data_IF_805468560468
#
_entry.id   IF_805468560468
#
_cell.length_a   1.000
_cell.length_b   1.000
_cell.length_c   1.000
_cell.angle_alpha   90.00
_cell.angle_beta   90.00
_cell.angle_gamma   90.00
#
_symmetry.space_group_name_H-M   'P 1'
#
loop_
_entity.id
_entity.type
_entity.pdbx_description
1 polymer ?
#
# COMPACT_ATOMS: atom_id res chain seq x y z
N UNK A 1 -31.51 -14.94 -14.98
CA UNK A 1 -32.82 -15.23 -14.66
C UNK A 1 -32.58 -14.26 -13.40
N UNK A 2 -31.45 -14.49 -12.19
CA UNK A 2 -31.18 -13.86 -11.21
C UNK A 2 -31.06 -12.36 -11.25
N UNK A 3 -30.27 -11.85 -12.09
CA UNK A 3 -29.87 -10.40 -12.56
C UNK A 3 -31.01 -9.37 -12.70
N UNK A 4 -31.87 -10.27 -13.72
CA UNK A 4 -33.08 -9.57 -14.30
C UNK A 4 -34.08 -9.47 -12.93
N UNK A 5 -34.42 -10.46 -12.34
CA UNK A 5 -35.58 -10.02 -11.56
C UNK A 5 -34.78 -9.21 -10.73
N UNK A 6 -33.54 -8.89 -10.08
CA UNK A 6 -32.64 -8.13 -9.12
C UNK A 6 -33.62 -6.79 -9.55
N UNK A 7 -32.69 -6.51 -10.86
CA UNK A 7 -33.33 -5.28 -11.78
C UNK A 7 -34.32 -4.69 -11.85
N UNK A 8 -35.66 -5.73 -11.81
CA UNK A 8 -37.00 -5.38 -12.07
C UNK A 8 -37.14 -5.01 -10.13
N UNK A 9 -37.31 -5.28 -9.36
CA UNK A 9 -36.87 -5.38 -7.67
C UNK A 9 -36.84 -3.90 -7.46
N UNK A 10 -35.19 -3.48 -7.87
CA UNK A 10 -34.34 -2.29 -7.73
C UNK A 10 -34.87 -1.38 -8.42
N UNK A 11 -35.11 -1.46 -9.85
CA UNK A 11 -35.70 -0.29 -10.86
C UNK A 11 -36.97 0.36 -9.82
N UNK A 12 -37.82 -0.42 -9.98
CA UNK A 12 -39.39 -0.13 -8.70
C UNK A 12 -39.32 0.84 -7.70
N UNK A 13 -37.74 1.07 -6.95
CA UNK A 13 -37.98 1.39 -5.98
C UNK A 13 -36.72 2.89 -6.37
N UNK A 14 -35.91 2.58 -7.61
CA UNK A 14 -35.19 3.87 -8.03
C UNK A 14 -36.46 4.97 -8.54
N UNK A 15 -37.14 4.57 -9.25
CA UNK A 15 -38.31 5.54 -10.28
C UNK A 15 -39.02 6.20 -8.95
N UNK A 16 -38.56 5.97 -7.59
CA UNK A 16 -39.60 6.57 -6.87
C UNK A 16 -38.95 7.67 -6.53
N UNK A 17 -37.63 8.10 -6.88
CA UNK A 17 -37.15 9.23 -6.83
C UNK A 17 -36.12 9.75 -7.92
N UNK A 18 -36.71 10.48 -8.52
CA UNK A 18 -36.34 11.24 -9.78
C UNK A 18 -34.85 11.80 -10.01
N UNK A 19 -34.12 12.17 -9.01
CA UNK A 19 -33.03 13.03 -8.51
C UNK A 19 -32.22 11.42 -8.66
N UNK A 20 -32.57 9.90 -7.68
CA UNK A 20 -31.75 8.97 -7.84
C UNK A 20 -31.69 8.48 -9.33
N UNK A 21 -33.19 8.37 -9.59
CA UNK A 21 -33.21 7.93 -11.22
C UNK A 21 -31.81 8.41 -12.04
N UNK A 22 -32.11 9.70 -11.41
CA UNK A 22 -30.90 10.49 -12.83
C UNK A 22 -29.74 10.50 -12.27
N UNK A 23 -29.39 9.81 -11.17
CA UNK A 23 -28.15 9.90 -11.17
C UNK A 23 -27.84 8.22 -11.39
N UNK A 24 -28.71 7.27 -11.48
CA UNK A 24 -28.46 5.88 -11.64
C UNK A 24 -28.17 5.72 -13.05
N UNK A 25 -29.13 6.56 -14.00
CA UNK A 25 -29.57 6.40 -15.75
C UNK A 25 -27.97 7.62 -16.47
N UNK A 26 -27.76 8.55 -15.63
CA UNK A 26 -26.95 9.36 -16.23
C UNK A 26 -25.58 9.46 -15.83
N UNK A 27 -25.43 9.07 -14.69
CA UNK A 27 -23.78 8.68 -13.89
C UNK A 27 -23.10 7.43 -13.84
N UNK A 28 -24.22 6.50 -13.20
CA UNK A 28 -23.74 5.00 -13.05
C UNK A 28 -23.47 4.12 -14.27
N UNK A 29 -24.81 4.10 -14.86
CA UNK A 29 -24.76 3.28 -16.10
C UNK A 29 -23.34 4.35 -17.29
N UNK A 30 -23.52 5.26 -17.44
CA UNK A 30 -22.70 5.82 -18.48
C UNK A 30 -20.97 5.75 -17.51
N UNK A 31 -21.09 5.81 -16.69
CA UNK A 31 -19.47 5.58 -15.81
C UNK A 31 -19.00 4.51 -15.58
N UNK A 32 -20.49 3.19 -15.42
CA UNK A 32 -19.93 1.34 -15.72
C UNK A 32 -19.28 1.46 -17.42
N UNK A 33 -20.02 2.07 -17.90
CA UNK A 33 -19.97 2.07 -19.90
C UNK A 33 -17.99 2.46 -19.95
N UNK A 34 -18.02 3.47 -18.90
CA UNK A 34 -16.85 4.13 -19.57
C UNK A 34 -15.83 3.47 -18.64
N UNK A 35 -15.39 3.22 -17.73
CA UNK A 35 -14.74 2.49 -16.67
C UNK A 35 -14.59 1.12 -17.13
N UNK A 36 -15.39 0.36 -17.95
CA UNK A 36 -14.93 -1.05 -18.68
C UNK A 36 -13.94 -1.11 -19.40
N UNK A 37 -14.48 0.56 -20.94
CA UNK A 37 -13.54 0.77 -21.78
C UNK A 37 -12.06 0.54 -21.24
N UNK A 38 -12.08 1.53 -20.29
CA UNK A 38 -10.84 2.30 -19.81
C UNK A 38 -10.17 0.86 -18.82
N UNK A 39 -10.96 0.01 -18.40
CA UNK A 39 -10.05 -1.29 -18.15
C UNK A 39 -9.91 -2.30 -19.07
N UNK A 40 -10.44 -2.29 -20.03
CA UNK A 40 -10.45 -3.14 -21.39
C UNK A 40 -9.07 -2.77 -22.12
N UNK A 41 -8.63 -0.72 -21.71
CA UNK A 41 -7.85 -0.54 -22.72
C UNK A 41 -6.44 -1.19 -21.87
N UNK A 42 -6.17 -0.82 -20.56
CA UNK A 42 -5.02 -1.02 -19.81
C UNK A 42 -4.24 0.25 -19.85
N UNK A 43 -3.21 -0.03 -19.04
CA UNK A 43 -1.81 1.20 -18.90
C UNK A 43 -0.77 0.48 -19.53
N UNK A 44 -0.32 1.14 -20.67
CA UNK A 44 0.94 0.37 -20.83
C UNK A 44 2.47 0.55 -19.85
N UNK A 45 3.22 -0.53 -19.40
CA UNK A 45 4.45 -0.37 -19.05
C UNK A 45 5.87 -0.30 -19.39
N UNK A 46 6.73 0.22 -19.39
CA UNK A 46 8.06 -0.29 -20.07
C UNK A 46 9.02 -1.43 -18.86
N UNK A 47 8.69 -2.88 -19.76
CA UNK A 47 9.24 -3.50 -18.94
C UNK A 47 10.66 -3.17 -18.90
N UNK A 48 11.65 -2.93 -19.95
CA UNK A 48 13.08 -2.77 -19.30
C UNK A 48 13.31 -1.40 -18.19
N UNK A 49 12.63 -0.49 -18.23
CA UNK A 49 12.06 0.57 -17.06
C UNK A 49 12.20 0.08 -15.64
N UNK A 50 10.84 -0.93 -15.48
CA UNK A 50 10.83 -1.46 -14.41
C UNK A 50 11.53 -2.57 -13.74
N UNK A 51 12.37 -3.69 -15.13
CA UNK A 51 13.47 -4.13 -14.24
C UNK A 51 14.51 -3.25 -14.16
N UNK A 52 15.05 -2.45 -14.52
CA UNK A 52 16.14 -1.36 -13.83
C UNK A 52 15.47 -0.39 -12.72
N UNK A 53 14.00 -0.15 -12.32
CA UNK A 53 14.27 0.10 -11.47
C UNK A 53 13.69 -0.71 -9.78
N UNK A 54 13.38 -2.48 -10.21
CA UNK A 54 13.60 -3.47 -9.35
C UNK A 54 14.74 -3.16 -8.72
N UNK A 55 16.06 -3.68 -9.65
CA UNK A 55 17.33 -3.74 -9.64
C UNK A 55 17.74 -2.68 -9.12
N UNK A 56 18.20 -1.19 -9.02
CA UNK A 56 18.36 -0.22 -8.82
C UNK A 56 17.59 0.02 -6.72
N UNK A 57 16.15 -0.32 -7.02
CA UNK A 57 16.15 -0.41 -5.43
C UNK A 57 16.35 -1.13 -4.68
N UNK A 58 16.65 -2.19 -5.29
CA UNK A 58 17.22 -3.46 -4.26
C UNK A 58 18.71 -2.95 -3.52
N UNK A 59 19.35 -2.39 -4.82
CA UNK A 59 20.78 -1.85 -4.53
C UNK A 59 20.48 -0.58 -3.28
N UNK A 60 19.46 0.14 -3.36
CA UNK A 60 19.01 1.56 -2.47
C UNK A 60 18.71 0.83 -1.16
N UNK A 61 18.10 -0.27 -1.03
CA UNK A 61 17.73 -1.03 0.13
C UNK A 61 18.78 -1.47 0.75
N UNK A 62 19.69 -2.05 0.10
CA UNK A 62 20.93 -3.13 0.73
C UNK A 62 22.15 -1.85 1.06
N UNK A 63 22.12 -0.64 0.43
CA UNK A 63 22.86 0.45 1.64
C UNK A 63 22.46 0.85 2.66
N UNK A 64 20.93 0.95 2.14
CA UNK A 64 20.04 1.46 3.71
C UNK A 64 20.24 0.56 4.84
N UNK A 65 20.42 -0.82 4.66
CA UNK A 65 20.47 -1.86 5.50
C UNK A 65 21.76 -1.69 5.98
N UNK A 66 22.73 -1.88 5.05
CA UNK A 66 23.97 -1.58 5.36
C UNK A 66 24.46 -0.32 6.82
N UNK A 67 23.89 0.62 6.24
CA UNK A 67 23.82 1.59 7.12
C UNK A 67 23.49 1.48 8.26
N UNK A 68 22.16 0.52 8.02
CA UNK A 68 21.53 0.60 9.49
C UNK A 68 22.35 -0.69 10.43
N UNK A 69 22.97 -1.77 9.74
CA UNK A 69 23.58 -2.62 10.40
C UNK A 69 25.09 -2.19 11.05
N UNK A 70 25.40 -0.77 10.45
CA UNK A 70 26.69 -0.40 11.28
C UNK A 70 26.70 0.14 12.76
N UNK A 71 25.46 0.65 13.34
CA UNK A 71 25.51 0.73 14.51
C UNK A 71 25.84 -0.41 15.53
N UNK A 72 25.98 -0.24 16.35
CA UNK A 72 26.41 -1.24 17.38
C UNK A 72 25.11 -1.87 18.22
N UNK A 73 24.08 -0.88 18.37
CA UNK A 73 23.39 -1.77 19.17
C UNK A 73 22.61 -2.76 18.13
N UNK A 74 22.32 -2.29 16.92
CA UNK A 74 21.75 -3.24 15.94
C UNK A 74 22.41 -4.15 15.52
N UNK A 75 23.93 -4.35 15.71
CA UNK A 75 24.89 -5.89 15.30
C UNK A 75 24.21 -6.40 16.23
N UNK A 76 24.09 -5.87 17.91
CA UNK A 76 24.23 -6.58 18.94
C UNK A 76 22.70 -7.32 18.74
N UNK A 77 21.56 -6.73 18.71
CA UNK A 77 19.98 -7.17 18.25
C UNK A 77 20.23 -8.37 17.36
N UNK A 78 20.98 -7.87 16.11
CA UNK A 78 21.00 -9.28 15.00
C UNK A 78 21.68 -10.72 15.57
N UNK A 79 22.66 -10.54 16.30
CA UNK A 79 23.39 -11.05 16.99
C UNK A 79 23.07 -12.27 18.15
N UNK A 80 22.01 -11.37 18.64
CA UNK A 80 21.08 -11.90 20.32
C UNK A 80 19.89 -12.83 19.23
N UNK A 81 19.22 -11.95 18.11
CA UNK A 81 17.89 -12.74 17.77
C UNK A 81 17.73 -13.32 16.31
N UNK A 82 19.42 -13.44 15.87
CA UNK A 82 19.54 -14.09 14.62
C UNK A 82 19.02 -13.56 13.52
N UNK A 83 18.83 -12.03 13.00
CA UNK A 83 18.34 -11.49 12.11
C UNK A 83 17.33 -10.27 12.34
N UNK A 84 17.25 -9.23 11.70
CA UNK A 84 16.26 -8.44 11.82
C UNK A 84 15.39 -8.33 10.55
N UNK A 85 14.08 -8.28 11.15
CA UNK A 85 13.22 -7.90 10.00
C UNK A 85 12.38 -5.98 10.11
N UNK A 86 12.86 -5.46 9.14
CA UNK A 86 12.68 -3.90 9.22
C UNK A 86 11.07 -3.68 9.49
N UNK A 87 10.29 -4.79 9.18
CA UNK A 87 8.83 -4.49 8.72
C UNK A 87 7.49 -5.16 10.07
N UNK A 88 8.61 -6.08 10.68
CA UNK A 88 7.97 -6.47 12.28
C UNK A 88 8.61 -5.20 13.31
N UNK A 89 7.13 -5.27 13.58
CA UNK A 89 6.79 -4.13 14.83
C UNK A 89 7.16 -4.51 15.97
N UNK A 90 7.28 -5.98 16.63
CA UNK A 90 7.86 -6.21 17.30
C UNK A 90 9.28 -6.42 17.45
N UNK A 91 9.89 -6.93 16.74
CA UNK A 91 11.69 -6.20 16.95
C UNK A 91 12.08 -5.01 17.03
N UNK A 92 11.46 -4.37 16.07
CA UNK A 92 11.36 -2.65 16.03
C UNK A 92 11.43 -2.40 17.48
N UNK A 93 9.97 -2.51 18.32
CA UNK A 93 10.01 -2.46 19.64
C UNK A 93 11.53 -2.65 19.82
N UNK A 94 11.82 -3.77 20.25
CA UNK A 94 12.99 -4.59 20.87
C UNK A 94 14.12 -3.82 20.89
N UNK A 95 14.41 -3.60 19.36
CA UNK A 95 15.77 -2.91 18.58
C UNK A 95 15.52 -1.43 20.06
N UNK A 96 14.41 -1.13 19.56
CA UNK A 96 14.49 0.74 19.66
C UNK A 96 14.25 1.11 21.02
N UNK A 97 13.67 -0.08 22.13
CA UNK A 97 13.37 0.51 23.53
C UNK A 97 14.56 -0.37 24.26
N UNK A 98 14.86 -1.74 23.83
CA UNK A 98 15.53 -2.27 24.88
C UNK A 98 16.96 -2.33 24.45
N UNK A 99 17.37 -2.43 23.40
CA UNK A 99 18.80 -1.91 22.99
C UNK A 99 19.27 -0.93 22.86
N UNK A 100 18.57 0.05 21.99
CA UNK A 100 18.96 1.45 21.55
C UNK A 100 18.84 2.24 22.77
N UNK A 101 17.65 1.95 24.10
CA UNK A 101 17.09 2.49 25.08
C UNK A 101 16.38 4.13 24.71
N UNK A 102 15.74 4.44 23.92
CA UNK A 102 14.69 5.02 23.77
C UNK A 102 13.91 5.21 24.30
N UNK A 103 12.68 6.48 24.83
CA UNK A 103 11.98 6.46 25.55
C UNK A 103 10.56 6.31 24.69
N UNK A 104 9.59 5.27 24.76
CA UNK A 104 8.76 5.32 23.84
C UNK A 104 7.62 6.95 23.92
N UNK A 105 7.55 7.39 22.99
CA UNK A 105 6.53 8.46 22.66
C UNK A 105 5.20 8.59 23.42
N UNK A 106 4.88 7.54 23.96
CA UNK A 106 3.33 7.46 24.64
C UNK A 106 2.14 7.16 23.94
N UNK A 107 2.71 7.33 22.09
CA UNK A 107 1.52 6.72 21.54
C UNK A 107 1.42 5.16 21.50
N UNK A 108 0.20 4.50 21.80
CA UNK A 108 -0.31 2.98 21.74
C UNK A 108 -1.12 2.81 20.94
N UNK A 109 -0.50 1.55 20.26
CA UNK A 109 -1.29 1.16 19.61
C UNK A 109 -2.90 0.45 20.05
N UNK A 110 -3.87 0.29 19.34
CA UNK A 110 -5.43 -0.54 19.67
C UNK A 110 -4.92 -1.62 20.71
N UNK A 111 -3.45 -2.54 20.33
CA UNK A 111 -3.34 -3.39 21.42
C UNK A 111 -2.76 -2.98 22.53
N UNK A 112 -2.51 -1.98 22.92
CA UNK A 112 -1.65 -1.13 24.26
C UNK A 112 -0.03 -1.36 23.92
N UNK A 113 0.36 -1.66 22.92
CA UNK A 113 1.75 -1.82 22.70
C UNK A 113 2.24 -0.18 22.27
N UNK A 114 3.56 -0.37 22.54
CA UNK A 114 4.37 1.19 22.33
C UNK A 114 4.00 1.38 20.57
N UNK A 115 3.79 2.56 20.17
CA UNK A 115 3.57 2.69 18.41
C UNK A 115 5.31 2.91 17.93
N UNK A 116 5.30 1.55 16.68
CA UNK A 116 6.47 2.08 15.92
C UNK A 116 5.86 2.09 14.79
N UNK A 117 5.15 3.40 14.42
CA UNK A 117 4.45 4.01 13.42
C UNK A 117 5.32 5.12 12.76
N UNK A 118 5.02 5.24 11.28
CA UNK A 118 6.00 6.41 11.46
C UNK A 118 5.73 7.82 11.51
N UNK A 119 4.78 8.12 12.24
CA UNK A 119 5.33 9.55 13.41
C UNK A 119 5.43 9.38 14.11
N UNK A 120 5.68 8.02 14.97
CA UNK A 120 6.43 7.35 16.27
C UNK A 120 7.79 7.20 15.67
N UNK A 121 8.09 6.59 15.15
CA UNK A 121 9.94 6.77 14.18
C UNK A 121 10.16 7.82 14.47
N UNK A 122 9.19 9.08 13.21
CA UNK A 122 9.78 10.29 13.17
C UNK A 122 10.42 11.03 14.44
N UNK A 123 8.81 10.94 15.44
CA UNK A 123 9.60 12.11 17.17
C UNK A 123 10.98 11.19 17.41
N UNK A 124 11.24 9.51 17.47
CA UNK A 124 12.52 9.24 17.88
C UNK A 124 13.21 9.75 17.24
N UNK A 125 13.57 10.07 15.44
CA UNK A 125 14.73 10.79 15.09
C UNK A 125 15.13 11.72 15.84
N UNK A 126 14.40 12.20 16.22
CA UNK A 126 15.08 13.45 16.76
C UNK A 126 15.88 13.44 17.99
N UNK A 127 15.73 12.04 18.67
CA UNK A 127 16.98 11.80 19.63
C UNK A 127 17.92 10.98 18.97
N UNK A 128 17.90 9.78 17.84
CA UNK A 128 18.82 9.07 17.62
C UNK A 128 18.33 9.06 15.77
N UNK A 129 19.69 8.45 15.11
CA UNK A 129 19.24 8.46 13.83
C UNK A 129 19.11 7.13 13.55
N UNK A 130 18.68 5.83 14.16
CA UNK A 130 18.49 4.40 13.93
C UNK A 130 16.89 4.71 13.27
N UNK A 131 16.08 5.34 14.07
CA UNK A 131 14.91 5.45 13.74
C UNK A 131 14.20 6.03 12.01
N UNK A 132 15.12 7.04 11.96
CA UNK A 132 15.32 7.95 10.82
C UNK A 132 15.59 6.41 9.47
N UNK A 133 16.97 5.91 9.60
CA UNK A 133 17.06 4.32 8.90
C UNK A 133 16.09 3.76 8.65
N UNK A 134 15.63 3.08 9.69
CA UNK A 134 14.39 2.46 9.58
C UNK A 134 13.36 2.70 8.71
N UNK A 135 12.99 4.43 9.19
CA UNK A 135 11.95 4.69 8.17
C UNK A 135 12.30 4.81 6.41
N UNK A 136 13.57 4.95 6.66
CA UNK A 136 14.44 4.83 5.10
C UNK A 136 14.01 3.49 4.10
N UNK A 137 14.63 2.41 5.38
CA UNK A 137 14.67 1.13 4.73
C UNK A 137 13.16 0.35 4.53
N UNK A 138 12.05 0.75 5.65
CA UNK A 138 10.74 0.82 5.17
C UNK A 138 10.15 1.33 4.01
N UNK A 139 10.39 2.62 3.63
CA UNK A 139 9.96 3.44 2.39
C UNK A 139 10.15 2.69 1.36
N UNK A 140 11.37 2.47 1.15
CA UNK A 140 12.14 1.69 0.03
C UNK A 140 11.15 0.54 -0.36
N UNK A 141 11.50 -0.42 0.38
CA UNK A 141 10.81 -1.80 0.94
C UNK A 141 9.42 -1.85 0.38
N UNK A 142 8.96 -0.89 1.19
CA UNK A 142 7.42 -0.83 0.51
C UNK A 142 6.98 0.03 -0.80
N UNK A 143 8.09 0.55 -1.34
CA UNK A 143 8.45 0.90 -2.73
C UNK A 143 8.35 -0.50 -3.72
N UNK A 144 9.63 -1.10 -3.21
CA UNK A 144 9.81 -1.70 -3.85
C UNK A 144 8.80 -3.07 -4.41
N UNK A 145 8.16 -3.81 -2.89
CA UNK A 145 7.78 -5.00 -2.36
C UNK A 145 5.86 -4.29 -2.79
N UNK A 146 5.72 -3.18 -2.63
CA UNK A 146 3.99 -2.89 -3.02
C UNK A 146 3.86 -2.51 -4.51
N UNK A 147 4.90 -2.12 -5.02
CA UNK A 147 4.72 -1.52 -6.19
C UNK A 147 5.94 -1.86 -7.36
N UNK A 148 7.00 -1.95 -7.29
CA UNK A 148 7.90 -2.48 -8.13
C UNK A 148 7.64 -4.32 -8.74
N UNK A 149 7.73 -4.67 -7.71
CA UNK A 149 7.82 -6.44 -7.53
C UNK A 149 6.18 -7.00 -8.24
N UNK A 150 5.45 -6.22 -8.43
CA UNK A 150 3.98 -6.46 -7.89
C UNK A 150 3.46 -6.15 -9.69
N UNK A 151 4.61 -5.12 -10.27
CA UNK A 151 3.86 -4.25 -11.85
C UNK A 151 4.06 -5.62 -12.91
N UNK A 152 5.23 -6.53 -12.76
CA UNK A 152 5.60 -7.24 -13.66
C UNK A 152 4.65 -8.40 -14.08
N UNK A 153 4.66 -9.14 -13.01
CA UNK A 153 3.58 -10.55 -12.49
C UNK A 153 2.65 -9.89 -13.31
N UNK A 154 2.02 -8.81 -12.55
CA UNK A 154 0.46 -8.19 -12.70
C UNK A 154 0.36 -7.72 -14.64
N UNK A 155 1.44 -7.81 -14.93
CA UNK A 155 0.95 -7.02 -16.77
C UNK A 155 0.03 -8.74 -17.66
N UNK A 156 -0.38 -8.40 -18.84
CA UNK A 156 -1.19 -8.96 -19.29
C UNK A 156 -0.34 -9.33 -20.31
N UNK A 157 -0.62 -10.22 -21.32
CA UNK A 157 -0.19 -10.73 -22.51
C UNK A 157 0.48 -9.31 -23.31
N UNK A 158 -0.54 -8.39 -23.31
CA UNK A 158 -0.09 -7.63 -24.32
C UNK A 158 0.94 -6.23 -23.95
N UNK A 159 1.25 -6.76 -22.11
CA UNK A 159 2.29 -5.42 -21.59
C UNK A 159 1.90 -4.07 -20.84
N UNK A 160 0.57 -4.69 -21.05
CA UNK A 160 -0.57 -3.78 -20.31
C UNK A 160 -0.97 -3.92 -19.10
N UNK A 161 -0.74 -3.17 -18.24
CA UNK A 161 -1.62 -3.54 -16.76
C UNK A 161 -2.86 -2.89 -16.38
N UNK A 162 -4.24 -4.08 -16.06
CA UNK A 162 -5.52 -3.45 -15.83
C UNK A 162 -5.90 -3.78 -14.69
N UNK A 163 -6.56 -2.66 -13.78
CA UNK A 163 -6.95 -2.67 -12.64
C UNK A 163 -8.67 -2.46 -12.90
N UNK A 164 -9.31 -2.65 -11.77
CA UNK A 164 -10.57 -3.05 -11.48
C UNK A 164 -11.11 -1.41 -11.01
N UNK A 165 -11.74 -0.74 -11.81
CA UNK A 165 -12.22 0.50 -11.10
C UNK A 165 -14.01 0.13 -10.44
N UNK A 166 -14.06 0.40 -8.95
CA UNK A 166 -15.21 0.32 -8.31
C UNK A 166 -15.83 1.64 -8.33
N UNK A 167 -17.25 1.67 -9.13
CA UNK A 167 -18.44 2.69 -8.94
C UNK A 167 -18.52 3.09 -7.84
N UNK A 168 -19.59 1.88 -7.17
CA UNK A 168 -20.14 1.69 -5.78
C UNK A 168 -19.48 1.22 -4.68
N UNK A 169 -18.70 1.35 -4.56
CA UNK A 169 -17.62 1.11 -2.99
C UNK A 169 -17.45 1.89 -2.13
N UNK A 170 -17.41 3.42 -2.35
CA UNK A 170 -17.19 4.19 -0.97
C UNK A 170 -18.34 4.69 -0.65
N UNK A 171 -18.38 5.48 0.75
CA UNK A 171 -19.52 6.24 0.91
C UNK A 171 -19.50 7.34 0.81
N UNK A 172 -18.43 8.01 -0.27
CA UNK A 172 -18.12 9.09 -0.31
C UNK A 172 -19.10 9.30 -1.86
N UNK A 173 -18.74 8.25 -2.82
CA UNK A 173 -18.86 8.47 -4.09
C UNK A 173 -17.77 8.21 -4.53
N UNK A 174 -16.44 8.34 -4.16
CA UNK A 174 -14.91 8.42 -5.22
C UNK A 174 -15.21 7.02 -5.74
N UNK A 175 -14.58 6.89 -7.02
CA UNK A 175 -13.96 5.99 -7.10
C UNK A 175 -13.04 5.17 -6.25
N UNK A 176 -13.03 3.48 -6.02
CA UNK A 176 -11.89 3.44 -6.12
C UNK A 176 -11.05 2.20 -7.01
N UNK A 177 -10.14 1.63 -6.40
CA UNK A 177 -9.42 0.25 -7.99
C UNK A 177 -9.03 -0.61 -6.52
N UNK A 178 -8.66 -1.81 -7.65
CA UNK A 178 -8.60 -2.96 -6.76
C UNK A 178 -8.32 -3.91 -8.11
N UNK A 179 -7.94 -5.54 -7.45
CA UNK A 179 -7.48 -6.17 -8.42
C UNK A 179 -6.00 -6.52 -8.27
N UNK A 180 -5.37 -6.62 -9.38
CA UNK A 180 -3.90 -7.23 -9.27
C UNK A 180 -2.95 -6.01 -8.78
N UNK A 181 -3.23 -5.12 -8.92
CA UNK A 181 -3.03 -3.77 -8.53
C UNK A 181 -3.83 -2.78 -8.26
N UNK A 182 -3.75 -1.93 -6.96
CA UNK A 182 -4.70 -0.36 -6.91
C UNK A 182 -3.99 0.25 -7.69
N UNK A 183 -4.58 0.77 -8.59
CA UNK A 183 -3.83 1.81 -9.52
C UNK A 183 -4.34 3.71 -8.44
N UNK A 184 -4.67 3.65 -7.43
CA UNK A 184 -5.33 4.84 -7.30
C UNK A 184 -4.23 5.66 -6.18
#
# INVERSE_FOLDING_TARGET
VVTFLLFEKFEKAILKNEKLYWVYKNLLIEGCRFLAQVESNGVPFDATRLQFGQKRMQEDIDAAVEKLNSYPEVRQFIKVKGGFNPNSTVQLRSLLFDYVGLAPTGKKTGTGADSTDAESLQKLASEHEIPELILEVRQKLKIKTTYLDKIIPALDMDGRLRTNFNLHGTTSGRLSSSGKLNMQ
#
